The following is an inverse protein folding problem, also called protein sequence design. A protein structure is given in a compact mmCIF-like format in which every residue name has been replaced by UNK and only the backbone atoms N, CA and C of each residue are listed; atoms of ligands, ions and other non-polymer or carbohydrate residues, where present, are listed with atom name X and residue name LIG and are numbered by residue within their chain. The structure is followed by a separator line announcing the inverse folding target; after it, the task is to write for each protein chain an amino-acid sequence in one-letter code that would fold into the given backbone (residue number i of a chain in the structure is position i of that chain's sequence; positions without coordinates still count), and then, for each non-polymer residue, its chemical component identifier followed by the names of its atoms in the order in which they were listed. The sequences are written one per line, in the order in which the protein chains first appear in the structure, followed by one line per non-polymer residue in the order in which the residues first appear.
data_IF_514704196362
#
_entry.id   IF_514704196362
#
_cell.length_a   1.000
_cell.length_b   1.000
_cell.length_c   1.000
_cell.angle_alpha   90.00
_cell.angle_beta   90.00
_cell.angle_gamma   90.00
#
_symmetry.space_group_name_H-M   'P 1'
#
loop_
_entity.id
_entity.type
_entity.pdbx_description
1 polymer ?
#
# COMPACT_ATOMS: atom_id res chain seq x y z
N UNK A 1 4.58 31.91 -44.38
CA UNK A 1 3.95 30.32 -44.89
C UNK A 1 2.97 31.11 -43.87
N UNK A 2 1.28 31.10 -45.00
CA UNK A 2 0.06 31.63 -44.57
C UNK A 2 -0.21 30.97 -43.47
N UNK A 3 -0.81 31.48 -42.88
CA UNK A 3 -1.64 31.19 -41.91
C UNK A 3 -3.04 30.55 -42.19
N UNK A 4 -3.14 29.24 -42.21
CA UNK A 4 -4.11 28.70 -42.94
C UNK A 4 -5.37 28.25 -41.71
N UNK A 5 -6.43 29.03 -41.51
CA UNK A 5 -7.14 28.68 -40.29
C UNK A 5 -7.94 27.51 -40.39
N UNK A 6 -8.32 27.11 -41.75
CA UNK A 6 -9.17 25.44 -41.62
C UNK A 6 -7.72 24.46 -41.54
N UNK A 7 -6.90 24.40 -41.74
CA UNK A 7 -5.85 23.25 -41.87
C UNK A 7 -4.92 23.29 -40.03
N UNK A 8 -5.58 24.57 -39.75
CA UNK A 8 -4.94 24.57 -38.45
C UNK A 8 -5.88 23.93 -37.41
N UNK A 9 -7.65 24.52 -37.52
CA UNK A 9 -8.62 23.68 -36.87
C UNK A 9 -8.88 22.04 -36.94
N UNK A 10 -8.21 22.21 -38.39
CA UNK A 10 -8.45 20.29 -38.56
C UNK A 10 -7.56 19.72 -37.80
N UNK A 11 -6.03 19.96 -37.87
CA UNK A 11 -5.08 20.05 -36.94
C UNK A 11 -5.86 19.55 -35.74
N UNK A 12 -6.21 20.91 -35.02
CA UNK A 12 -6.19 21.10 -33.85
C UNK A 12 -7.74 19.80 -33.19
N UNK A 13 -8.53 18.99 -34.07
CA UNK A 13 -9.58 18.22 -34.29
C UNK A 13 -8.50 16.84 -34.43
N UNK A 14 -7.79 16.59 -35.03
CA UNK A 14 -6.87 15.33 -35.81
C UNK A 14 -6.41 14.99 -34.42
N UNK A 15 -5.55 15.92 -33.69
CA UNK A 15 -4.51 16.36 -32.64
C UNK A 15 -4.93 16.04 -31.19
N UNK A 16 -6.44 16.24 -31.16
CA UNK A 16 -7.39 16.47 -29.80
C UNK A 16 -7.05 15.16 -29.09
N UNK A 17 -7.21 15.03 -27.76
CA UNK A 17 -7.91 13.73 -26.95
C UNK A 17 -8.73 12.62 -27.37
N UNK A 18 -10.03 13.93 -27.92
CA UNK A 18 -11.14 13.21 -28.52
C UNK A 18 -11.05 11.94 -29.91
N UNK A 19 -10.38 12.67 -30.98
CA UNK A 19 -9.65 11.81 -31.41
C UNK A 19 -9.06 10.24 -31.04
N UNK A 20 -8.63 10.88 -29.72
CA UNK A 20 -8.24 9.11 -29.70
C UNK A 20 -8.41 8.25 -28.73
N UNK A 21 -10.25 8.91 -28.85
CA UNK A 21 -11.46 7.81 -27.77
C UNK A 21 -11.79 6.60 -29.86
N UNK A 22 -11.64 7.50 -30.83
CA UNK A 22 -12.01 7.14 -31.66
C UNK A 22 -11.25 6.02 -32.50
N UNK A 23 -9.81 6.43 -31.81
CA UNK A 23 -8.53 4.97 -32.40
C UNK A 23 -8.89 4.24 -31.97
N UNK A 24 -7.69 2.94 -32.09
CA UNK A 24 -8.20 1.47 -32.37
C UNK A 24 -7.84 1.63 -30.37
N UNK A 25 -8.81 0.66 -29.09
CA UNK A 25 -9.01 1.02 -28.18
C UNK A 25 -8.45 2.21 -27.17
N UNK A 26 -8.90 3.18 -28.21
CA UNK A 26 -9.47 4.43 -26.93
C UNK A 26 -10.83 3.89 -26.37
N UNK A 27 -11.80 3.40 -26.85
CA UNK A 27 -12.58 2.68 -25.91
C UNK A 27 -12.33 2.35 -24.49
N UNK A 28 -11.31 2.14 -24.65
CA UNK A 28 -10.46 0.94 -22.96
C UNK A 28 -10.22 2.27 -22.34
N UNK A 29 -9.41 3.97 -23.09
CA UNK A 29 -9.25 4.58 -22.08
C UNK A 29 -10.76 5.29 -20.96
N UNK A 30 -11.40 5.29 -22.09
CA UNK A 30 -13.19 5.90 -21.97
C UNK A 30 -13.44 5.50 -20.66
N UNK A 31 -12.99 3.70 -20.71
CA UNK A 31 -13.51 2.96 -18.93
C UNK A 31 -12.64 3.42 -18.07
N UNK A 32 -11.12 3.32 -18.01
CA UNK A 32 -10.51 3.96 -17.56
C UNK A 32 -10.67 5.44 -16.71
N UNK A 33 -10.66 6.44 -16.98
CA UNK A 33 -11.59 7.64 -16.86
C UNK A 33 -13.03 7.16 -16.30
N UNK A 34 -13.46 6.64 -16.65
CA UNK A 34 -14.91 6.04 -15.42
C UNK A 34 -14.46 5.31 -14.19
N UNK A 35 -13.51 4.70 -14.32
CA UNK A 35 -12.87 3.92 -13.25
C UNK A 35 -12.09 5.29 -12.01
N UNK A 36 -11.31 5.95 -12.59
CA UNK A 36 -10.77 6.98 -12.45
C UNK A 36 -11.72 7.73 -11.48
N UNK A 37 -13.11 8.20 -12.47
CA UNK A 37 -14.30 9.11 -11.23
C UNK A 37 -14.95 8.08 -10.60
N UNK A 38 -14.94 6.86 -10.43
CA UNK A 38 -15.22 6.39 -9.58
C UNK A 38 -14.83 6.17 -8.13
N UNK A 39 -12.74 6.38 -8.31
CA UNK A 39 -12.42 6.09 -7.42
C UNK A 39 -12.02 7.48 -6.56
N UNK A 40 -12.32 8.28 -7.32
CA UNK A 40 -12.08 10.10 -7.18
C UNK A 40 -13.64 9.80 -5.91
N UNK A 41 -14.89 9.52 -6.75
CA UNK A 41 -16.03 9.61 -5.80
C UNK A 41 -15.68 8.48 -4.27
N UNK A 42 -15.18 7.43 -4.63
CA UNK A 42 -14.80 7.12 -3.49
C UNK A 42 -13.66 7.56 -2.02
N UNK A 43 -12.88 8.55 -2.73
CA UNK A 43 -12.20 9.22 -1.96
C UNK A 43 -12.70 9.96 -1.12
N UNK A 44 -13.42 10.54 -2.16
CA UNK A 44 -13.85 12.58 -1.97
C UNK A 44 -14.51 12.50 -1.03
N UNK A 45 -16.06 11.30 -1.26
CA UNK A 45 -17.22 11.47 -0.97
C UNK A 45 -17.33 10.44 0.35
N UNK A 46 -16.67 9.50 0.07
CA UNK A 46 -16.44 8.45 1.01
C UNK A 46 -16.12 8.50 2.17
N UNK A 47 -14.92 9.24 1.44
CA UNK A 47 -13.86 9.61 2.82
C UNK A 47 -12.87 8.12 2.78
N UNK A 48 -12.71 7.60 1.89
CA UNK A 48 -12.14 6.33 1.57
C UNK A 48 -10.78 6.23 1.04
N UNK A 49 -9.53 6.53 2.30
CA UNK A 49 -8.25 6.95 2.54
C UNK A 49 -7.76 8.00 1.67
N UNK A 50 -8.34 9.34 1.96
CA UNK A 50 -8.60 10.45 0.68
C UNK A 50 -7.03 10.58 0.63
N UNK A 51 -6.16 10.77 1.41
CA UNK A 51 -4.45 11.44 1.21
C UNK A 51 -3.99 10.44 -0.12
N UNK A 52 -4.13 9.17 -0.39
CA UNK A 52 -3.57 8.09 -1.15
C UNK A 52 -4.66 7.97 -2.78
N UNK A 53 -6.12 7.78 -2.13
CA UNK A 53 -6.82 7.71 -3.55
C UNK A 53 -7.19 8.56 -4.36
N UNK A 54 -7.44 9.70 -3.68
CA UNK A 54 -7.08 10.90 -4.44
C UNK A 54 -6.10 11.07 -5.49
N UNK A 55 -5.01 10.65 -5.25
CA UNK A 55 -3.51 11.24 -5.86
C UNK A 55 -3.87 10.06 -6.80
N UNK A 56 -4.35 8.36 -6.44
CA UNK A 56 -4.54 7.35 -7.61
C UNK A 56 -4.88 7.68 -8.62
N UNK A 57 -6.27 7.97 -8.14
CA UNK A 57 -7.70 8.01 -9.03
C UNK A 57 -6.72 8.93 -10.08
N UNK A 58 -6.36 10.41 -9.96
CA UNK A 58 -6.60 11.91 -10.65
C UNK A 58 -4.87 11.17 -11.47
N UNK A 59 -4.18 10.31 -10.84
CA UNK A 59 -2.89 10.03 -11.64
C UNK A 59 -3.46 8.63 -12.93
N UNK A 60 -4.57 8.06 -12.38
CA UNK A 60 -5.08 7.20 -13.52
C UNK A 60 -5.90 8.14 -14.71
N UNK A 61 -6.35 8.89 -14.33
CA UNK A 61 -7.30 10.31 -15.00
C UNK A 61 -6.16 10.83 -15.87
N UNK A 62 -5.37 11.41 -15.36
CA UNK A 62 -4.10 12.00 -16.21
C UNK A 62 -3.42 10.86 -17.48
N UNK A 63 -2.91 9.98 -16.80
CA UNK A 63 -2.29 8.97 -17.90
C UNK A 63 -3.52 8.51 -18.91
N UNK A 64 -4.82 8.51 -18.58
CA UNK A 64 -5.71 7.86 -19.87
C UNK A 64 -6.35 9.04 -20.43
N UNK A 65 -6.22 10.08 -19.86
CA UNK A 65 -6.48 11.28 -21.06
C UNK A 65 -5.46 11.81 -21.58
N UNK A 66 -4.40 11.80 -21.44
CA UNK A 66 -3.01 11.84 -22.40
C UNK A 66 -2.28 11.06 -22.88
N UNK A 67 -2.85 9.96 -22.79
CA UNK A 67 -1.64 8.77 -23.77
C UNK A 67 -3.10 8.10 -24.25
N UNK A 68 -2.89 7.61 -25.94
CA UNK A 68 -4.04 6.47 -26.32
C UNK A 68 -3.20 5.34 -27.19
N UNK A 69 -3.29 4.64 -26.88
CA UNK A 69 -2.47 3.56 -27.67
C UNK A 69 -2.22 3.23 -29.34
N UNK A 70 -4.10 4.04 -30.27
CA UNK A 70 -3.97 3.79 -31.13
C UNK A 70 -3.86 5.00 -32.06
N UNK A 71 -3.20 5.91 -31.23
CA UNK A 71 -2.81 7.23 -31.95
C UNK A 71 -1.96 7.33 -32.43
N UNK A 72 -0.64 6.29 -32.32
CA UNK A 72 0.31 6.47 -32.45
C UNK A 72 0.37 6.04 -34.06
N UNK A 73 -0.65 4.66 -34.72
CA UNK A 73 -1.07 4.83 -36.03
C UNK A 73 -1.38 6.01 -36.76
N UNK A 74 -1.68 7.34 -36.46
CA UNK A 74 -2.23 8.28 -36.98
C UNK A 74 -1.57 9.26 -36.87
N UNK A 75 -0.67 9.86 -35.43
CA UNK A 75 0.15 10.70 -35.61
C UNK A 75 1.09 9.85 -34.58
N UNK A 76 2.70 9.42 -34.67
CA UNK A 76 3.55 8.62 -33.96
C UNK A 76 3.91 9.81 -32.91
N UNK A 77 4.11 10.91 -33.11
CA UNK A 77 4.67 12.37 -32.34
C UNK A 77 3.76 12.75 -31.20
N UNK A 78 2.44 12.53 -31.51
CA UNK A 78 1.78 12.61 -30.11
C UNK A 78 1.74 12.18 -29.09
N UNK A 79 1.85 11.13 -28.70
CA UNK A 79 2.01 10.49 -27.52
C UNK A 79 3.58 10.41 -27.11
N UNK A 80 4.48 11.12 -27.55
CA UNK A 80 5.92 11.38 -27.38
C UNK A 80 6.04 12.76 -26.83
N UNK A 81 4.98 13.70 -27.24
CA UNK A 81 4.94 15.12 -26.75
C UNK A 81 3.56 15.69 -25.84
N UNK A 82 2.56 14.64 -25.86
CA UNK A 82 1.59 15.09 -24.83
C UNK A 82 1.17 13.99 -23.20
N UNK A 83 1.83 12.93 -23.83
CA UNK A 83 1.92 12.13 -22.90
C UNK A 83 2.61 12.26 -21.02
N UNK A 84 1.74 12.13 -20.28
CA UNK A 84 2.34 12.50 -18.91
C UNK A 84 3.25 11.39 -18.48
N UNK A 85 2.78 9.79 -18.66
CA UNK A 85 3.32 8.66 -18.34
C UNK A 85 2.89 8.12 -19.79
N UNK A 86 4.73 7.42 -19.79
CA UNK A 86 4.82 6.73 -21.01
C UNK A 86 5.15 5.07 -20.61
N UNK A 87 4.24 4.26 -20.66
CA UNK A 87 4.32 2.81 -20.46
C UNK A 87 5.43 2.45 -21.35
N UNK A 88 5.71 2.62 -22.58
CA UNK A 88 6.70 2.19 -23.37
C UNK A 88 8.10 1.97 -22.89
N UNK A 89 8.37 3.35 -22.46
CA UNK A 89 9.01 3.18 -21.77
C UNK A 89 9.92 2.84 -20.66
N UNK A 90 9.07 2.30 -19.96
CA UNK A 90 9.16 1.66 -18.96
C UNK A 90 9.08 0.06 -18.78
N UNK A 91 8.56 -0.43 -20.38
CA UNK A 91 8.45 -1.88 -20.84
C UNK A 91 9.89 -1.98 -21.00
N UNK A 92 10.14 -1.15 -22.00
CA UNK A 92 11.58 -1.26 -22.00
C UNK A 92 12.97 -1.33 -21.19
N UNK A 93 12.51 -0.67 -20.11
CA UNK A 93 13.53 -0.41 -18.85
C UNK A 93 13.48 -1.59 -18.05
N UNK A 94 12.71 -2.11 -18.45
CA UNK A 94 12.44 -3.77 -17.46
C UNK A 94 12.53 -4.95 -18.12
N UNK A 95 12.56 -5.01 -19.71
CA UNK A 95 12.72 -5.99 -20.90
C UNK A 95 14.32 -5.82 -20.51
N UNK A 96 15.33 -7.15 -20.35
CA UNK A 96 16.15 -7.89 -20.41
C UNK A 96 17.15 -7.73 -21.81
N UNK A 97 15.95 -7.70 -22.68
CA UNK A 97 16.96 -7.94 -24.47
C UNK A 97 16.82 -6.29 -24.72
N UNK A 98 15.97 -5.17 -24.37
CA UNK A 98 15.99 -4.04 -24.57
C UNK A 98 17.83 -3.38 -24.21
N UNK A 99 17.85 -2.48 -25.48
CA UNK A 99 19.44 -1.93 -25.17
C UNK A 99 19.30 -1.03 -23.71
N UNK A 100 17.80 -0.20 -23.48
CA UNK A 100 17.70 0.41 -22.89
C UNK A 100 17.60 0.18 -21.25
N UNK A 101 17.58 -1.27 -21.29
CA UNK A 101 17.99 -2.11 -19.67
C UNK A 101 18.25 -1.47 -18.66
N UNK A 102 17.71 -1.47 -17.50
CA UNK A 102 17.71 -0.16 -16.37
C UNK A 102 18.72 0.83 -16.51
N UNK A 103 17.99 1.74 -18.20
CA UNK A 103 18.87 3.13 -18.31
C UNK A 103 17.87 4.32 -17.81
N UNK A 104 18.16 4.63 -16.58
CA UNK A 104 17.47 5.77 -16.21
C UNK A 104 17.78 7.23 -17.12
N UNK A 105 19.26 7.11 -17.57
CA UNK A 105 19.10 8.25 -18.63
C UNK A 105 18.15 8.29 -19.48
N UNK A 106 18.14 7.36 -20.31
CA UNK A 106 16.51 7.17 -21.31
C UNK A 106 15.30 7.67 -21.19
N UNK A 107 14.57 6.98 -19.69
CA UNK A 107 14.29 7.87 -19.13
C UNK A 107 13.83 8.87 -18.91
N UNK A 108 14.93 9.28 -18.43
CA UNK A 108 14.61 11.02 -17.93
C UNK A 108 15.21 12.17 -19.23
N UNK A 109 15.58 11.61 -20.53
CA UNK A 109 15.57 11.91 -21.35
C UNK A 109 14.31 12.10 -22.46
N UNK A 110 13.26 11.39 -22.20
CA UNK A 110 12.40 11.00 -22.91
C UNK A 110 10.59 11.40 -22.10
N UNK A 111 10.88 11.58 -20.74
CA UNK A 111 9.90 11.11 -19.89
C UNK A 111 9.23 12.25 -19.68
N UNK A 112 7.39 12.45 -19.44
CA UNK A 112 6.78 13.00 -18.88
C UNK A 112 6.62 13.66 -17.29
N UNK A 113 5.97 13.99 -16.87
CA UNK A 113 5.87 14.31 -15.64
C UNK A 113 5.78 13.47 -14.75
N UNK A 114 5.19 12.45 -15.19
CA UNK A 114 4.64 11.47 -14.69
C UNK A 114 5.83 10.13 -14.37
N UNK A 115 6.23 10.14 -15.19
CA UNK A 115 7.53 9.03 -15.26
C UNK A 115 8.54 9.71 -14.34
N UNK A 116 8.87 10.75 -14.26
CA UNK A 116 9.90 11.18 -13.10
C UNK A 116 9.66 11.13 -11.97
N UNK A 117 8.03 11.41 -11.65
CA UNK A 117 7.48 11.20 -9.70
C UNK A 117 7.90 9.46 -10.04
N UNK A 118 7.37 9.00 -11.39
CA UNK A 118 7.40 7.23 -11.23
C UNK A 118 9.11 6.66 -10.82
N UNK A 119 10.14 6.97 -11.43
CA UNK A 119 11.28 7.31 -11.09
C UNK A 119 11.61 6.67 -9.31
N UNK A 120 11.23 7.63 -8.63
CA UNK A 120 10.76 7.64 -6.79
C UNK A 120 10.23 6.23 -6.52
N UNK A 121 9.31 5.64 -7.53
CA UNK A 121 8.86 4.79 -7.11
C UNK A 121 10.07 3.23 -7.31
N UNK A 122 10.12 3.19 -8.60
CA UNK A 122 11.13 2.34 -9.01
C UNK A 122 12.14 1.89 -8.52
N UNK A 123 13.05 3.58 -7.81
CA UNK A 123 14.39 3.42 -6.89
C UNK A 123 14.04 2.90 -5.74
N UNK A 124 12.80 2.83 -4.89
CA UNK A 124 11.96 2.56 -4.03
C UNK A 124 12.13 3.40 -2.63
N UNK A 125 12.39 4.58 -3.18
CA UNK A 125 12.56 6.22 -2.70
C UNK A 125 11.49 6.26 -1.62
N UNK A 126 10.02 6.56 -2.70
CA UNK A 126 8.93 6.54 -1.62
C UNK A 126 8.61 5.91 -0.38
N UNK A 127 8.14 4.52 -0.73
CA UNK A 127 7.65 3.56 0.16
C UNK A 127 8.56 3.86 2.05
N UNK A 128 10.12 3.85 1.18
CA UNK A 128 10.83 4.10 2.26
C UNK A 128 10.48 5.05 3.17
N UNK A 129 10.64 6.27 2.76
CA UNK A 129 10.12 7.55 3.59
C UNK A 129 8.81 7.88 3.84
N UNK A 130 7.47 7.02 3.45
CA UNK A 130 6.34 6.53 3.66
C UNK A 130 6.79 6.30 5.40
N UNK A 131 7.90 4.67 5.11
CA UNK A 131 7.77 3.87 6.53
C UNK A 131 8.69 4.60 7.35
N UNK A 132 9.26 6.06 6.82
CA UNK A 132 10.12 6.98 7.78
C UNK A 132 8.99 7.68 8.43
N UNK A 133 7.94 8.16 7.75
CA UNK A 133 6.89 9.04 8.09
C UNK A 133 6.25 8.15 9.48
N UNK A 134 5.73 6.64 8.96
CA UNK A 134 4.82 5.82 9.54
C UNK A 134 5.33 5.52 11.14
N UNK A 135 6.83 5.58 10.98
CA UNK A 135 7.47 5.35 12.10
C UNK A 135 7.48 6.49 13.11
N UNK A 136 7.54 7.73 12.62
CA UNK A 136 7.56 9.01 13.65
C UNK A 136 5.99 9.37 14.04
N UNK A 137 5.44 8.63 13.44
CA UNK A 137 3.40 8.36 13.93
C UNK A 137 3.48 7.54 14.92
N UNK A 138 3.80 6.33 15.05
CA UNK A 138 3.69 5.72 15.55
C UNK A 138 4.20 5.33 16.93
N UNK A 139 3.37 5.44 18.01
CA UNK A 139 3.98 4.81 18.94
C UNK A 139 4.06 3.20 19.37
N UNK A 140 5.41 3.00 19.44
CA UNK A 140 5.92 1.78 19.68
C UNK A 140 5.61 0.94 21.73
N UNK A 141 5.11 2.19 22.28
CA UNK A 141 4.77 2.43 23.82
C UNK A 141 3.67 1.09 23.98
N UNK A 142 2.72 0.35 23.52
CA UNK A 142 2.12 -0.15 23.41
C UNK A 142 2.81 -1.75 23.25
N UNK A 143 3.73 -1.71 22.46
CA UNK A 143 4.31 -3.17 21.83
C UNK A 143 5.53 -3.40 23.03
N UNK A 144 5.64 -2.69 23.48
CA UNK A 144 7.04 -2.29 24.48
C UNK A 144 6.15 -3.34 25.49
N UNK A 145 5.62 -2.30 25.94
CA UNK A 145 4.54 -2.84 27.09
C UNK A 145 4.41 -4.08 27.24
N UNK A 146 3.59 -4.65 26.11
CA UNK A 146 2.87 -6.00 26.40
C UNK A 146 3.98 -6.65 24.73
N UNK A 147 5.10 -7.53 24.79
CA UNK A 147 5.96 -7.60 23.90
C UNK A 147 5.09 -9.26 23.35
N UNK A 148 3.94 -9.75 23.88
CA UNK A 148 3.10 -11.15 23.56
C UNK A 148 2.64 -10.66 21.99
N UNK A 149 2.04 -9.30 22.00
CA UNK A 149 1.55 -8.77 21.17
C UNK A 149 2.42 -8.77 19.50
N UNK A 150 3.65 -9.22 19.74
CA UNK A 150 3.93 -9.43 18.10
C UNK A 150 3.72 -10.81 17.62
N UNK A 151 3.31 -11.89 18.22
CA UNK A 151 2.34 -13.21 17.94
C UNK A 151 0.88 -12.77 17.29
N UNK A 152 0.52 -11.10 17.69
CA UNK A 152 -1.13 -11.39 16.58
C UNK A 152 -0.61 -10.55 15.58
N UNK A 153 0.62 -10.15 15.63
CA UNK A 153 1.02 -9.31 14.17
C UNK A 153 1.56 -10.55 13.41
N UNK A 154 1.87 -11.45 13.99
CA UNK A 154 2.45 -12.43 13.12
C UNK A 154 1.82 -13.29 12.74
N UNK A 155 0.59 -13.65 13.84
CA UNK A 155 -0.68 -14.10 13.16
C UNK A 155 -1.49 -14.00 12.30
N UNK A 156 -1.67 -12.48 11.82
CA UNK A 156 -2.10 -11.76 11.09
C UNK A 156 -1.88 -12.16 9.77
N UNK A 157 -0.48 -12.21 9.83
CA UNK A 157 0.37 -12.60 8.33
C UNK A 157 0.10 -13.68 7.41
N UNK A 158 -0.74 -14.58 8.74
CA UNK A 158 -1.50 -15.91 7.73
C UNK A 158 -1.94 -15.55 6.35
N UNK A 159 -2.83 -14.47 5.92
CA UNK A 159 -3.36 -13.78 4.88
C UNK A 159 -2.57 -13.65 3.74
N UNK A 160 -1.36 -13.39 3.81
CA UNK A 160 -0.24 -12.82 3.18
C UNK A 160 0.27 -14.45 2.33
N UNK A 161 0.35 -15.60 3.08
CA UNK A 161 0.59 -17.00 2.54
C UNK A 161 -0.32 -17.39 2.11
N UNK A 162 -1.47 -16.72 2.98
CA UNK A 162 -3.02 -17.88 2.14
C UNK A 162 -2.96 -17.18 0.53
N UNK A 163 -3.33 -15.99 0.36
CA UNK A 163 -3.05 -15.36 -0.67
C UNK A 163 -1.65 -15.66 -1.75
N UNK A 164 -0.91 -15.82 -0.91
CA UNK A 164 0.42 -16.15 -2.11
C UNK A 164 0.06 -17.76 -2.51
N UNK A 165 -0.34 -18.64 -2.00
CA UNK A 165 -0.24 -19.97 -2.32
C UNK A 165 -1.68 -19.91 -3.50
N UNK A 166 -3.14 -18.99 -2.97
CA UNK A 166 -3.77 -19.02 -3.92
C UNK A 166 -3.51 -18.50 -5.37
N UNK A 167 -2.52 -17.53 -5.05
CA UNK A 167 -2.05 -16.82 -6.76
C UNK A 167 -1.27 -17.79 -7.50
N UNK A 168 -0.55 -18.90 -6.89
CA UNK A 168 -0.27 -19.78 -7.17
C UNK A 168 -1.18 -21.19 -7.89
N UNK A 169 -2.54 -21.41 -7.11
CA UNK A 169 -3.12 -21.69 -7.74
C UNK A 169 -4.07 -21.52 -8.98
N UNK A 170 -4.12 -19.67 -9.20
CA UNK A 170 -4.60 -19.22 -10.07
C UNK A 170 -3.76 -19.13 -11.09
N UNK A 171 -2.49 -19.90 -10.93
CA UNK A 171 -1.28 -19.87 -12.48
C UNK A 171 -0.73 -18.69 -12.38
N UNK A 172 -0.24 -17.80 -11.42
CA UNK A 172 0.69 -16.41 -11.65
C UNK A 172 1.82 -16.71 -10.97
N UNK A 173 3.05 -16.13 -11.23
CA UNK A 173 4.34 -17.10 -11.17
C UNK A 173 5.16 -16.17 -9.86
N UNK A 174 5.94 -17.37 -9.08
CA UNK A 174 6.76 -16.96 -8.12
C UNK A 174 6.97 -15.87 -7.73
N UNK A 175 6.91 -14.56 -8.65
CA UNK A 175 7.36 -13.32 -8.28
C UNK A 175 6.02 -12.66 -8.24
N UNK A 176 4.91 -13.11 -8.82
CA UNK A 176 3.70 -12.24 -8.86
C UNK A 176 2.94 -12.56 -7.82
N UNK A 177 3.09 -14.01 -7.36
CA UNK A 177 2.46 -14.50 -6.37
C UNK A 177 2.33 -13.78 -5.02
N UNK A 178 4.26 -13.70 -4.79
CA UNK A 178 4.50 -13.04 -3.68
C UNK A 178 4.03 -11.40 -3.36
N UNK A 179 4.13 -10.52 -4.80
CA UNK A 179 3.52 -9.39 -4.77
C UNK A 179 2.04 -9.11 -4.60
N UNK A 180 1.10 -10.31 -4.92
CA UNK A 180 -0.17 -10.52 -4.50
C UNK A 180 -0.91 -10.94 -3.30
N UNK A 181 0.38 -11.93 -2.58
CA UNK A 181 0.22 -12.66 -1.05
C UNK A 181 0.31 -11.07 -0.24
N UNK A 182 1.53 -10.20 -0.25
CA UNK A 182 1.92 -9.31 0.48
C UNK A 182 0.55 -7.76 0.62
N UNK A 183 -0.59 -8.33 0.21
CA UNK A 183 -1.73 -7.09 0.02
C UNK A 183 -1.98 -7.94 1.34
N UNK A 184 -2.21 -9.14 1.39
CA UNK A 184 -2.79 -10.07 3.15
C UNK A 184 -2.55 -8.65 4.17
N UNK A 185 -1.00 -8.74 4.49
CA UNK A 185 -0.59 -7.77 5.75
C UNK A 185 -1.28 -6.50 5.39
N UNK A 186 -2.29 -5.64 4.42
CA UNK A 186 -3.07 -4.82 4.62
C UNK A 186 -2.14 -3.23 4.72
N UNK A 187 -0.79 -3.53 4.06
CA UNK A 187 0.51 -2.32 4.07
C UNK A 187 1.10 -2.04 2.83
N UNK A 188 0.34 -1.00 2.53
CA UNK A 188 0.16 -0.32 1.21
C UNK A 188 1.71 -0.06 0.86
N UNK A 189 2.35 0.70 1.27
CA UNK A 189 3.97 1.27 1.34
C UNK A 189 4.71 -0.20 0.88
N UNK A 190 4.62 -1.38 1.81
CA UNK A 190 5.35 -2.77 1.64
C UNK A 190 4.87 -3.60 0.19
N UNK A 191 3.60 -3.31 0.01
CA UNK A 191 2.76 -3.60 -1.08
C UNK A 191 3.28 -3.37 -2.20
N UNK A 192 3.47 -1.53 -2.46
CA UNK A 192 4.29 -1.06 -3.84
C UNK A 192 5.83 -1.63 -3.53
N UNK A 193 6.53 -1.55 -2.33
CA UNK A 193 7.57 -1.68 -2.07
C UNK A 193 8.22 -2.53 -3.07
N UNK A 194 7.36 -4.21 -2.44
CA UNK A 194 7.96 -5.41 -3.01
C UNK A 194 6.85 -5.93 -4.20
N UNK A 195 6.15 -4.78 -4.79
CA UNK A 195 5.65 -5.59 -6.10
C UNK A 195 6.43 -4.54 -7.36
N UNK A 196 7.32 -3.40 -6.75
CA UNK A 196 8.21 -2.87 -7.82
C UNK A 196 9.39 -3.77 -7.98
N UNK A 197 10.00 -4.42 -6.94
CA UNK A 197 10.88 -5.69 -7.28
C UNK A 197 10.80 -6.65 -7.93
N UNK A 198 9.46 -7.21 -7.47
CA UNK A 198 9.21 -8.72 -8.17
C UNK A 198 8.52 -8.57 -9.27
N UNK A 199 7.48 -7.91 -9.33
CA UNK A 199 6.79 -7.93 -10.60
C UNK A 199 5.92 -6.57 -10.75
N UNK A 200 6.81 -6.19 -11.02
CA UNK A 200 6.80 -3.97 -11.58
C UNK A 200 5.16 -4.00 -12.59
N UNK A 201 5.11 -4.94 -13.32
CA UNK A 201 3.88 -5.07 -14.62
C UNK A 201 2.38 -5.15 -13.56
N UNK A 202 2.39 -5.46 -12.30
CA UNK A 202 1.39 -5.45 -11.49
C UNK A 202 1.27 -4.56 -10.31
N UNK A 203 1.76 -3.39 -11.07
CA UNK A 203 1.77 -2.55 -9.49
C UNK A 203 0.56 -1.39 -9.56
N UNK A 204 -0.04 -1.03 -10.51
CA UNK A 204 -1.21 -0.46 -10.54
C UNK A 204 -2.39 -1.20 -9.82
N UNK A 205 -2.33 -2.66 -10.56
CA UNK A 205 -3.53 -3.34 -9.91
C UNK A 205 -3.47 -3.59 -8.21
N UNK A 206 -2.27 -4.16 -8.03
CA UNK A 206 -2.14 -4.37 -6.68
C UNK A 206 -1.91 -3.16 -5.76
N UNK A 207 -1.74 -1.81 -6.02
CA UNK A 207 -1.94 -1.21 -5.48
C UNK A 207 -3.14 -0.31 -5.03
N UNK A 208 -3.81 -0.51 -6.10
CA UNK A 208 -5.65 -0.26 -6.08
C UNK A 208 -6.21 -1.45 -4.81
N UNK A 209 -5.54 -2.51 -4.85
CA UNK A 209 -6.07 -3.65 -4.38
C UNK A 209 -6.14 -3.59 -2.50
N UNK A 210 -4.58 -2.97 -2.31
CA UNK A 210 -4.08 -2.78 -1.08
C UNK A 210 -4.73 -1.76 -0.58
N UNK A 211 -4.99 -0.22 -1.20
CA UNK A 211 -5.34 1.02 -0.77
C UNK A 211 -6.82 0.54 -0.16
N UNK A 212 -7.22 0.47 -1.69
CA UNK A 212 -8.86 -0.01 -1.59
C UNK A 212 -8.96 -0.99 -0.22
N UNK A 213 -8.57 -2.06 0.16
CA UNK A 213 -9.30 -2.91 1.45
C UNK A 213 -8.79 -1.79 2.45
N UNK A 214 -7.53 -1.18 2.54
CA UNK A 214 -7.51 -0.77 3.96
C UNK A 214 -8.76 0.47 4.06
N UNK A 215 -8.86 0.82 2.85
CA UNK A 215 -10.32 1.69 3.64
C UNK A 215 -11.74 1.29 3.61
N UNK A 216 -11.74 -0.15 3.60
CA UNK A 216 -12.75 -1.08 3.61
C UNK A 216 -12.87 -1.81 4.88
N UNK A 217 -11.82 -1.76 5.75
CA UNK A 217 -11.50 -2.49 7.04
C UNK A 217 -12.79 -2.14 8.06
N UNK A 218 -13.11 -0.65 8.29
CA UNK A 218 -14.61 -0.97 9.21
C UNK A 218 -15.59 -1.55 9.07
N UNK A 219 -15.80 -2.05 7.16
CA UNK A 219 -16.45 -2.72 6.90
C UNK A 219 -16.41 -4.46 6.79
N UNK A 220 -15.08 -4.77 6.64
CA UNK A 220 -14.55 -6.32 6.36
C UNK A 220 -14.93 -7.05 7.94
N UNK A 221 -13.67 -5.73 8.70
CA UNK A 221 -13.66 -6.97 9.99
C UNK A 221 -15.01 -7.01 11.03
N UNK A 222 -15.70 -6.03 11.08
CA UNK A 222 -16.36 -6.38 12.12
C UNK A 222 -17.63 -7.43 11.94
N UNK A 223 -17.95 -7.89 10.56
CA UNK A 223 -18.32 -9.40 10.30
C UNK A 223 -17.38 -10.18 11.36
N UNK A 224 -16.46 -10.62 10.50
CA UNK A 224 -15.14 -11.46 10.95
C UNK A 224 -14.81 -11.41 12.27
N UNK A 225 -14.88 -10.47 13.23
CA UNK A 225 -14.77 -10.55 14.50
C UNK A 225 -15.71 -10.39 15.58
N UNK A 226 -17.24 -10.51 15.04
CA UNK A 226 -18.92 -11.07 15.59
C UNK A 226 -18.50 -12.93 14.99
N UNK A 227 -18.36 -13.16 14.00
CA UNK A 227 -18.47 -14.38 13.46
C UNK A 227 -17.40 -15.42 14.87
N UNK A 228 -16.19 -14.62 15.00
CA UNK A 228 -15.12 -15.52 15.38
C UNK A 228 -14.82 -15.45 17.06
N UNK A 229 -15.26 -14.49 17.48
CA UNK A 229 -15.73 -13.64 19.00
C UNK A 229 -16.58 -14.12 19.78
N UNK A 230 -16.81 -14.65 21.02
CA UNK A 230 -18.11 -15.03 21.53
C UNK A 230 -18.82 -13.50 22.49
N UNK A 231 -19.64 -13.34 22.17
CA UNK A 231 -20.33 -12.24 23.23
C UNK A 231 -19.33 -11.50 24.58
N UNK A 232 -19.25 -13.13 25.21
CA UNK A 232 -19.01 -12.99 26.37
C UNK A 232 -17.38 -12.33 26.42
N UNK A 233 -16.41 -13.01 25.28
CA UNK A 233 -15.05 -12.77 25.36
C UNK A 233 -14.86 -11.03 24.94
N UNK A 234 -16.00 -10.93 23.71
CA UNK A 234 -15.77 -9.37 23.51
C UNK A 234 -16.09 -8.29 24.74
N UNK A 235 -16.39 -8.97 25.93
CA UNK A 235 -16.78 -8.08 27.13
C UNK A 235 -15.93 -7.83 27.90
N UNK A 236 -14.88 -8.57 27.57
CA UNK A 236 -13.35 -8.34 28.65
C UNK A 236 -12.45 -7.36 28.34
N UNK A 237 -12.93 -6.45 29.74
CA UNK A 237 -11.95 -5.33 30.20
C UNK A 237 -10.12 -6.36 30.11
N UNK A 238 -9.56 -5.21 29.46
CA UNK A 238 -8.14 -5.32 29.84
C UNK A 238 -7.34 -4.62 30.99
N UNK A 239 -6.35 -5.08 31.60
CA UNK A 239 -5.81 -4.29 32.59
C UNK A 239 -4.94 -2.98 32.09
N UNK A 240 -4.66 -1.75 32.64
CA UNK A 240 -3.96 -0.98 31.68
C UNK A 240 -2.24 -1.23 32.11
N UNK A 241 -1.64 -1.72 30.49
CA UNK A 241 -0.80 -1.67 30.39
C UNK A 241 0.41 -0.92 31.32
N UNK A 242 1.55 -1.63 31.04
CA UNK A 242 2.92 -0.83 32.47
C UNK A 242 3.06 0.53 31.15
N UNK A 243 3.53 1.53 32.34
CA UNK A 243 4.46 2.45 31.96
C UNK A 243 5.58 1.92 31.39
N UNK A 244 5.96 2.59 30.10
CA UNK A 244 7.19 2.54 29.51
C UNK A 244 8.22 3.47 29.35
N UNK A 245 9.15 2.99 29.65
CA UNK A 245 10.00 4.39 30.18
C UNK A 245 11.01 4.76 29.13
N UNK A 246 11.07 5.91 28.79
CA UNK A 246 12.07 6.67 28.12
C UNK A 246 13.03 6.19 27.52
N UNK A 247 14.18 5.65 28.23
CA UNK A 247 14.85 4.68 27.77
C UNK A 247 14.70 3.48 26.77
N UNK A 248 13.61 2.65 27.42
CA UNK A 248 13.41 1.81 26.42
C UNK A 248 12.43 2.32 24.97
N UNK A 249 12.12 3.28 25.11
CA UNK A 249 11.36 3.79 23.72
C UNK A 249 12.23 4.41 23.04
N UNK A 250 13.82 4.50 23.47
CA UNK A 250 14.72 4.95 22.76
C UNK A 250 15.78 3.67 21.74
N UNK A 251 16.10 2.79 23.11
CA UNK A 251 16.68 1.40 22.54
C UNK A 251 15.93 0.44 21.99
N UNK A 252 14.61 1.21 22.06
CA UNK A 252 13.74 -0.35 20.67
C UNK A 252 13.56 -0.21 19.44
N UNK A 253 13.61 1.24 19.16
CA UNK A 253 14.12 1.13 17.68
C UNK A 253 15.18 0.56 17.00
N UNK A 254 16.35 1.05 18.17
CA UNK A 254 17.97 0.50 17.58
C UNK A 254 17.83 -0.85 17.87
N UNK A 255 17.81 -1.84 18.60
CA UNK A 255 17.34 -3.27 18.47
C UNK A 255 16.89 -3.70 17.56
N UNK A 256 15.34 -3.59 17.28
CA UNK A 256 14.65 -4.05 16.36
C UNK A 256 15.30 -3.40 14.70
N UNK A 257 16.05 -2.58 14.46
CA UNK A 257 16.83 -2.39 13.41
C UNK A 257 18.16 -3.21 13.14
N UNK A 258 18.83 -3.42 14.55
CA UNK A 258 20.16 -4.23 14.31
C UNK A 258 19.64 -5.90 14.14
N UNK A 259 18.59 -6.33 15.37
CA UNK A 259 18.09 -7.49 15.05
C UNK A 259 17.36 -7.93 13.91
N UNK A 260 16.33 -7.47 13.66
CA UNK A 260 15.72 -7.66 11.89
C UNK A 260 16.49 -7.57 10.57
N UNK A 261 17.33 -6.51 10.42
CA UNK A 261 18.11 -6.18 9.31
C UNK A 261 19.07 -7.39 9.14
N UNK A 262 20.27 -7.38 10.21
CA UNK A 262 21.09 -9.10 10.69
C UNK A 262 20.13 -10.49 10.10
N UNK A 263 19.12 -10.43 10.61
CA UNK A 263 18.23 -11.58 10.21
C UNK A 263 17.72 -11.53 8.97
N UNK A 264 17.33 -10.83 8.73
CA UNK A 264 16.44 -10.38 6.99
C UNK A 264 17.38 -8.86 6.08
N UNK A 265 18.58 -8.95 5.51
CA UNK A 265 19.17 -7.46 5.33
C UNK A 265 18.56 -7.19 4.04
N UNK A 266 17.63 -7.69 3.09
CA UNK A 266 16.36 -7.52 2.01
C UNK A 266 15.34 -6.43 3.19
N UNK A 267 15.03 -6.28 4.36
CA UNK A 267 14.33 -5.61 5.19
C UNK A 267 14.84 -4.15 5.29
N UNK A 268 16.20 -4.14 5.22
CA UNK A 268 17.29 -3.08 5.56
C UNK A 268 16.24 -1.39 5.15
N UNK A 269 15.36 -1.23 3.64
CA UNK A 269 14.83 -0.07 3.88
C UNK A 269 13.70 0.24 4.32
N UNK A 270 12.93 -0.45 4.70
CA UNK A 270 11.80 -0.43 4.99
C UNK A 270 12.09 -0.29 6.58
N UNK A 271 12.00 -1.25 7.36
CA UNK A 271 12.70 -1.50 8.93
C UNK A 271 13.49 -0.44 9.29
N UNK A 272 14.70 -0.28 8.73
CA UNK A 272 15.55 0.81 8.79
C UNK A 272 14.95 2.58 9.37
N UNK A 273 14.31 2.42 7.70
CA UNK A 273 13.36 3.85 8.11
C UNK A 273 12.10 3.87 8.87
N UNK A 274 11.74 3.10 9.00
CA UNK A 274 10.62 2.46 9.84
C UNK A 274 10.95 3.45 11.58
N UNK A 275 12.18 2.69 12.05
CA UNK A 275 12.77 2.62 13.24
C UNK A 275 13.52 4.02 13.43
N UNK A 276 14.08 4.13 12.37
CA UNK A 276 14.77 5.73 12.43
C UNK A 276 13.87 6.97 11.96
N UNK A 277 12.87 6.90 11.89
CA UNK A 277 11.37 7.62 11.94
C UNK A 277 10.94 7.95 13.43
N UNK A 278 11.20 6.34 14.12
CA UNK A 278 10.34 6.66 15.29
C UNK A 278 11.63 6.83 16.70
N UNK A 279 12.98 6.69 16.32
CA UNK A 279 13.87 7.47 17.07
C UNK A 279 14.13 9.09 16.86
N UNK A 280 13.74 8.93 15.88
CA UNK A 280 13.70 10.93 15.51
C UNK A 280 12.59 11.59 16.64
N UNK A 281 11.12 11.01 16.91
CA UNK A 281 10.22 11.13 17.90
C UNK A 281 10.87 11.07 19.44
N UNK A 282 11.24 9.75 19.68
CA UNK A 282 11.38 9.09 21.11
C UNK A 282 12.93 9.68 21.34
N UNK A 283 13.49 10.21 20.60
CA UNK A 283 15.03 10.62 21.66
C UNK A 283 14.19 12.35 21.83
N UNK A 284 13.56 13.03 21.57
CA UNK A 284 13.25 14.15 22.13
C UNK A 284 14.41 15.30 22.06
N UNK A 285 15.72 14.58 21.20
CA UNK A 285 16.73 16.16 20.43
C UNK A 285 16.35 16.09 19.45
N UNK A 286 15.34 15.77 18.44
CA UNK A 286 15.23 15.93 16.67
C UNK A 286 13.70 16.17 16.31
N UNK A 287 13.12 16.33 17.41
CA UNK A 287 11.53 17.23 17.18
C UNK A 287 11.43 17.72 15.90
N UNK A 288 12.57 19.14 15.56
CA UNK A 288 12.08 19.15 14.21
C UNK A 288 12.26 18.48 13.31
N UNK A 289 12.71 17.54 13.56
CA UNK A 289 12.61 16.52 11.77
C UNK A 289 12.07 15.28 12.15
N UNK A 290 11.53 15.03 13.49
CA UNK A 290 9.96 14.39 13.52
C UNK A 290 9.11 14.89 13.33
N UNK A 291 8.87 16.58 13.07
CA UNK A 291 7.81 16.89 12.79
C UNK A 291 7.53 17.45 11.02
N UNK A 292 9.05 17.58 10.34
CA UNK A 292 8.84 17.31 9.40
C UNK A 292 8.89 16.07 8.46
N UNK A 293 9.06 15.14 9.18
CA UNK A 293 8.72 13.79 8.41
C UNK A 293 7.40 13.29 8.47
N UNK A 294 6.63 14.06 9.89
CA UNK A 294 5.41 13.83 10.29
C UNK A 294 4.32 14.30 8.99
N UNK A 295 4.83 15.55 8.84
CA UNK A 295 4.07 16.31 7.82
C UNK A 295 4.38 16.78 6.43
N UNK A 296 5.92 17.72 6.29
CA UNK A 296 5.91 17.96 4.62
C UNK A 296 6.82 16.87 4.27
N UNK A 297 7.28 16.12 4.84
CA UNK A 297 7.88 14.80 3.87
C UNK A 297 6.83 13.98 3.59
N UNK A 298 5.95 13.72 4.43
CA UNK A 298 5.06 12.64 4.46
C UNK A 298 4.19 13.06 3.13
N UNK A 299 3.43 14.25 3.27
CA UNK A 299 2.57 14.98 2.23
C UNK A 299 3.20 14.94 0.74
N UNK A 300 4.56 15.13 0.59
CA UNK A 300 5.40 15.78 -0.45
C UNK A 300 5.63 14.14 -0.81
N UNK A 301 5.77 13.13 0.00
CA UNK A 301 6.04 11.69 -1.07
C UNK A 301 5.02 11.37 -1.15
N UNK A 302 3.71 11.37 -0.62
CA UNK A 302 2.57 10.70 -0.46
C UNK A 302 1.88 11.43 -1.95
N UNK A 303 2.06 12.86 -2.56
CA UNK A 303 1.76 13.45 -3.77
C UNK A 303 2.39 12.47 -4.85
N UNK A 304 3.54 12.25 -4.71
CA UNK A 304 4.33 12.15 -5.74
C UNK A 304 4.13 10.27 -5.98
N UNK A 305 3.63 9.65 -4.70
CA UNK A 305 3.87 8.77 -5.05
C UNK A 305 2.81 7.88 -5.63
N UNK A 306 1.53 8.55 -5.12
CA UNK A 306 0.21 8.22 -5.47
C UNK A 306 -0.16 8.79 -6.43
N UNK A 307 0.20 9.67 -6.65
CA UNK A 307 -0.14 9.96 -8.55
C UNK A 307 0.82 9.05 -9.59
N UNK A 308 1.87 9.02 -9.72
CA UNK A 308 2.60 8.28 -10.31
C UNK A 308 2.56 6.86 -10.26
N UNK A 309 1.84 6.09 -9.19
CA UNK A 309 1.56 4.64 -9.21
C UNK A 309 -0.20 4.82 -9.77
N UNK A 310 -0.94 5.52 -9.24
CA UNK A 310 -1.94 5.99 -10.35
C UNK A 310 -1.47 5.89 -12.02
N UNK A 311 -1.11 6.60 -12.51
CA UNK A 311 -0.12 6.78 -13.98
C UNK A 311 -0.12 5.71 -14.10
N UNK A 312 0.39 3.99 -13.40
CA UNK A 312 0.76 3.01 -13.71
C UNK A 312 -0.29 1.74 -14.79
N UNK A 313 -1.70 2.78 -14.52
CA UNK A 313 -3.16 2.12 -14.26
C UNK A 313 -3.45 2.41 -15.98
N UNK A 314 -2.79 2.30 -17.12
CA UNK A 314 -3.44 2.26 -18.01
C UNK A 314 -4.01 1.35 -18.83
N UNK A 315 -5.25 1.43 -19.60
CA UNK A 315 -5.93 0.99 -20.11
C UNK A 315 -5.58 -0.39 -20.40
N UNK A 316 -4.55 -0.54 -21.19
CA UNK A 316 -4.00 -1.67 -21.41
C UNK A 316 -3.26 -2.41 -20.59
N UNK A 317 -2.70 -1.91 -19.10
CA UNK A 317 -1.87 -2.91 -18.39
C UNK A 317 -2.79 -3.02 -17.12
N UNK A 318 -4.29 -2.15 -16.82
CA UNK A 318 -5.09 -2.71 -15.93
C UNK A 318 -6.69 -3.44 -16.47
N UNK A 319 -6.95 -3.29 -17.78
CA UNK A 319 -8.15 -4.12 -18.18
C UNK A 319 -7.98 -5.13 -18.42
N UNK A 320 -7.15 -6.05 -17.79
CA UNK A 320 -6.74 -8.01 -17.93
C UNK A 320 -7.88 -8.45 -17.12
N UNK A 321 -7.88 -9.76 -17.27
CA UNK A 321 -8.79 -10.34 -16.48
C UNK A 321 -7.43 -10.62 -15.33
N UNK A 322 -6.32 -11.36 -15.12
CA UNK A 322 -5.69 -10.88 -14.22
C UNK A 322 -5.64 -9.80 -12.75
N UNK A 323 -6.17 -8.45 -13.33
CA UNK A 323 -6.72 -7.46 -12.44
C UNK A 323 -7.66 -7.56 -11.71
N UNK A 324 -8.81 -8.30 -12.26
CA UNK A 324 -9.60 -8.40 -11.23
C UNK A 324 -9.07 -9.99 -10.35
N UNK A 325 -8.64 -10.96 -10.84
CA UNK A 325 -8.32 -11.86 -9.99
C UNK A 325 -7.64 -11.17 -8.78
N UNK A 326 -6.73 -10.72 -9.07
CA UNK A 326 -5.52 -9.93 -8.10
C UNK A 326 -6.64 -9.34 -6.94
N UNK A 327 -7.29 -8.41 -7.67
CA UNK A 327 -9.06 -7.34 -6.79
C UNK A 327 -9.50 -8.59 -5.61
N UNK A 328 -10.13 -9.66 -6.39
CA UNK A 328 -10.51 -10.68 -5.71
C UNK A 328 -9.57 -11.34 -4.98
N UNK A 329 -8.95 -11.48 -5.22
CA UNK A 329 -7.88 -12.76 -3.93
C UNK A 329 -7.42 -11.52 -3.12
N UNK A 330 -6.88 -10.51 -2.90
CA UNK A 330 -6.15 -9.35 -2.38
C UNK A 330 -7.87 -8.95 -1.24
N UNK A 331 -8.75 -9.27 -1.33
CA UNK A 331 -9.59 -8.99 -0.18
C UNK A 331 -10.36 -10.36 0.28
N UNK A 332 -9.92 -11.07 -0.34
CA UNK A 332 -10.25 -12.63 0.19
C UNK A 332 -8.81 -12.55 1.44
N UNK A 333 -8.00 -12.29 0.75
CA UNK A 333 -6.23 -12.14 1.92
C UNK A 333 -6.62 -11.54 3.03
N UNK A 334 -7.13 -10.57 3.16
CA UNK A 334 -7.37 -9.08 4.07
C UNK A 334 -8.15 -9.86 4.77
N UNK A 335 -9.71 -11.21 4.20
CA UNK A 335 -10.40 -11.30 5.41
C UNK A 335 -9.39 -12.54 5.88
N UNK A 336 -8.69 -13.09 5.62
CA UNK A 336 -7.86 -14.31 6.37
C UNK A 336 -7.50 -13.77 7.31
N UNK A 337 -6.54 -12.63 6.64
CA UNK A 337 -5.42 -11.66 7.77
C UNK A 337 -6.08 -11.90 9.03
N UNK A 338 -7.24 -11.11 9.22
CA UNK A 338 -8.13 -10.59 10.50
C UNK A 338 -8.95 -11.95 10.90
N UNK A 339 -9.04 -13.24 10.40
CA UNK A 339 -8.75 -14.61 10.82
C UNK A 339 -8.06 -14.95 11.60
N UNK A 340 -6.47 -14.60 11.18
CA UNK A 340 -5.60 -15.31 11.69
C UNK A 340 -5.17 -14.54 12.87
N UNK A 341 -5.31 -12.70 13.10
CA UNK A 341 -5.04 -12.28 14.10
C UNK A 341 -6.35 -12.46 15.28
N UNK A 342 -7.69 -12.73 14.58
CA UNK A 342 -8.39 -13.47 15.84
C UNK A 342 -8.31 -14.84 16.59
N UNK A 343 -7.81 -15.53 15.45
CA UNK A 343 -7.63 -17.37 15.88
C UNK A 343 -6.24 -16.87 17.42
N UNK A 344 -5.41 -15.87 16.65
CA UNK A 344 -4.06 -16.21 17.40
C UNK A 344 -4.87 -15.26 18.92
N UNK A 345 -5.94 -13.81 18.83
CA UNK A 345 -6.60 -13.36 20.20
C UNK A 345 -7.40 -14.53 20.51
N UNK A 346 -7.91 -15.12 20.58
CA UNK A 346 -8.78 -16.43 21.08
C UNK A 346 -7.72 -17.09 21.55
N UNK A 347 -6.58 -17.82 20.76
CA UNK A 347 -5.71 -18.51 21.65
C UNK A 347 -4.98 -18.03 23.15
N UNK A 348 -4.32 -16.43 22.70
CA UNK A 348 -3.91 -15.83 23.49
C UNK A 348 -4.97 -15.69 24.86
N UNK A 349 -6.45 -15.41 24.73
CA UNK A 349 -7.09 -15.36 25.91
C UNK A 349 -7.36 -16.38 26.37
N UNK A 350 -7.04 -17.46 25.84
CA UNK A 350 -7.73 -18.90 26.71
C UNK A 350 -6.63 -18.86 27.47
N UNK A 351 -5.20 -18.94 26.89
CA UNK A 351 -4.06 -19.20 27.63
C UNK A 351 -3.64 -17.82 28.60
N UNK A 352 -4.30 -16.95 28.35
CA UNK A 352 -4.28 -15.64 29.83
C UNK A 352 -5.61 -15.83 30.79
N UNK A 353 -6.09 -16.89 30.49
CA UNK A 353 -7.34 -17.32 31.92
C UNK A 353 -8.09 -16.06 31.33
N UNK A 354 -8.77 -15.72 30.26
CA UNK A 354 -9.45 -14.27 29.75
C UNK A 354 -9.43 -13.32 30.16
N UNK A 355 -7.85 -13.12 30.14
CA UNK A 355 -7.72 -11.55 30.57
C UNK A 355 -7.32 -10.64 29.38
N UNK A 356 -7.09 -10.77 28.63
CA UNK A 356 -6.67 -10.52 27.44
C UNK A 356 -7.80 -10.83 26.25
N UNK A 357 -8.56 -9.58 25.81
CA UNK A 357 -9.50 -10.04 25.17
C UNK A 357 -9.23 -10.20 23.31
N UNK A 358 -9.92 -10.95 22.90
CA UNK A 358 -9.67 -11.44 21.92
C UNK A 358 -9.59 -10.43 20.35
N UNK A 359 -10.69 -9.77 20.18
CA UNK A 359 -10.85 -8.43 19.40
C UNK A 359 -9.13 -7.71 18.96
N UNK A 360 -8.69 -7.67 19.89
CA UNK A 360 -7.36 -7.08 19.89
C UNK A 360 -6.40 -8.05 18.87
N UNK A 361 -6.31 -9.06 18.48
CA UNK A 361 -5.74 -10.08 17.55
C UNK A 361 -6.75 -9.66 16.10
N UNK A 362 -7.50 -8.64 15.81
CA UNK A 362 -8.25 -8.37 14.41
C UNK A 362 -6.95 -7.10 14.04
N UNK A 363 -6.67 -6.58 14.91
CA UNK A 363 -5.57 -5.25 14.79
C UNK A 363 -4.05 -5.37 14.46
N UNK A 364 -3.95 -6.62 14.06
CA UNK A 364 -2.65 -7.69 13.94
C UNK A 364 -2.24 -7.46 12.11
N UNK A 365 -3.12 -6.18 11.55
CA UNK A 365 -3.13 -6.36 10.19
C UNK A 365 -2.36 -5.05 10.55
N UNK A 366 -1.31 -4.93 9.40
CA UNK A 366 -0.76 -3.65 9.23
C UNK A 366 -1.20 -1.69 9.14
N UNK A 367 -2.40 -1.94 9.29
CA UNK A 367 -3.41 -0.80 8.86
C UNK A 367 -3.91 0.20 10.15
N UNK A 368 -2.36 0.92 10.24
CA UNK A 368 -2.34 1.92 11.79
C UNK A 368 -2.95 3.42 11.53
N UNK A 369 -3.80 3.74 12.34
CA UNK A 369 -4.12 3.24 13.74
C UNK A 369 -5.66 2.29 13.04
N UNK A 370 -6.03 2.69 12.02
CA UNK A 370 -7.39 1.99 11.58
C UNK A 370 -8.33 0.95 11.95
N UNK A 371 -7.01 -0.53 12.37
CA UNK A 371 -7.38 -1.73 12.77
C UNK A 371 -7.39 -1.68 13.79
N UNK A 372 -6.70 -1.44 14.62
CA UNK A 372 -6.57 -0.83 16.25
C UNK A 372 -8.18 0.44 16.34
N UNK A 373 -8.82 1.34 15.66
CA UNK A 373 -10.02 1.90 15.91
C UNK A 373 -10.94 1.13 15.86
N UNK A 374 -10.97 -0.23 14.82
CA UNK A 374 -12.38 -1.03 14.61
C UNK A 374 -12.09 -1.98 15.86
N UNK A 375 -11.07 -2.46 16.40
CA UNK A 375 -11.19 -3.65 17.31
C UNK A 375 -12.12 -2.71 18.94
N UNK A 376 -11.62 -1.34 18.86
CA UNK A 376 -11.74 -0.80 19.65
C UNK A 376 -13.74 -0.96 20.00
N UNK A 377 -14.07 0.19 18.72
CA UNK A 377 -15.49 0.24 18.01
C UNK A 377 -16.24 -0.85 18.70
N UNK A 378 -15.95 -1.97 18.31
CA UNK A 378 -16.39 -3.57 18.25
C UNK A 378 -16.32 -3.69 19.85
N UNK A 379 -15.59 -3.54 20.43
CA UNK A 379 -15.36 -3.77 22.09
C UNK A 379 -16.26 -2.86 22.66
N UNK A 380 -16.31 -1.47 22.67
CA UNK A 380 -17.42 -0.59 23.15
C UNK A 380 -18.81 -1.10 22.67
N UNK A 381 -18.90 -1.57 21.98
CA UNK A 381 -20.79 -2.48 21.35
C UNK A 381 -21.07 -2.97 21.99
N UNK A 382 -19.98 -4.17 22.75
CA UNK A 382 -20.18 -5.09 23.49
C UNK A 382 -20.24 -4.80 24.86
N UNK A 383 -19.22 -3.92 25.28
CA UNK A 383 -19.12 -3.18 26.74
C UNK A 383 -19.04 -1.58 26.67
N UNK A 384 -19.43 -0.29 26.50
CA UNK A 384 -19.18 0.56 26.68
C UNK A 384 -18.26 1.30 27.30
N UNK A 385 -17.62 0.49 28.44
CA UNK A 385 -16.75 0.45 29.50
C UNK A 385 -15.08 0.34 28.58
N UNK A 386 -15.49 -0.44 27.65
CA UNK A 386 -14.38 -0.99 27.49
C UNK A 386 -13.63 -0.33 26.48
N UNK A 387 -11.67 0.08 26.73
CA UNK A 387 -10.87 0.78 25.99
C UNK A 387 -9.95 -0.28 25.72
N UNK A 388 -10.33 -0.75 24.36
CA UNK A 388 -9.55 -1.54 23.64
C UNK A 388 -8.01 -1.16 22.89
N UNK A 389 -8.11 0.20 22.70
CA UNK A 389 -7.60 0.67 22.02
C UNK A 389 -5.86 1.08 21.96
N UNK A 390 -5.65 1.10 22.88
CA UNK A 390 -4.31 1.12 23.48
C UNK A 390 -3.52 -0.20 23.44
N UNK A 391 -4.52 -1.39 24.19
CA UNK A 391 -4.57 -2.69 23.81
C UNK A 391 -4.04 -2.94 22.21
N UNK A 392 -5.34 -2.82 21.49
CA UNK A 392 -4.86 -3.47 20.27
C UNK A 392 -4.05 -2.32 19.76
N UNK A 393 -3.32 -1.03 19.96
CA UNK A 393 -2.22 -0.52 18.87
C UNK A 393 -0.65 -1.44 19.22
N UNK A 394 -0.68 -2.07 20.10
CA UNK A 394 0.39 -3.63 20.14
C UNK A 394 0.55 -3.87 18.79
N UNK A 395 -0.54 -5.22 18.92
CA UNK A 395 -0.93 -6.13 17.38
C UNK A 395 -0.69 -5.21 16.35
N UNK A 396 -1.11 -3.89 16.31
CA UNK A 396 -1.15 -3.16 15.09
C UNK A 396 0.34 -2.87 14.68
N UNK A 397 0.91 -2.38 15.47
CA UNK A 397 2.29 -2.13 15.07
C UNK A 397 2.76 -3.54 14.66
N UNK A 398 2.68 -4.30 15.70
CA UNK A 398 3.61 -5.55 15.23
C UNK A 398 3.21 -5.66 13.82
N UNK A 399 2.17 -5.58 13.37
CA UNK A 399 1.62 -5.76 12.27
C UNK A 399 2.53 -5.51 11.09
N UNK A 400 2.72 -4.01 11.21
CA UNK A 400 3.39 -3.17 10.06
C UNK A 400 4.64 -3.75 9.98
N UNK A 401 6.02 -3.78 11.56
CA UNK A 401 6.74 -5.12 11.21
C UNK A 401 6.81 -5.87 10.54
N UNK A 402 5.82 -7.01 11.00
CA UNK A 402 5.54 -8.65 10.51
C UNK A 402 5.16 -8.24 8.78
N UNK A 403 4.25 -7.28 8.36
CA UNK A 403 4.18 -7.08 6.64
C UNK A 403 5.67 -6.84 6.15
N UNK A 404 6.91 -5.74 6.81
CA UNK A 404 7.70 -5.22 6.40
C UNK A 404 9.02 -6.69 6.32
N UNK A 405 9.05 -7.58 7.35
CA UNK A 405 9.64 -8.76 7.48
C UNK A 405 9.09 -10.18 6.58
N UNK A 406 7.28 -9.87 6.07
CA UNK A 406 7.22 -10.76 5.04
C UNK A 406 7.97 -10.68 4.00
N UNK A 407 7.67 -8.99 3.45
CA UNK A 407 8.50 -8.84 2.33
C UNK A 407 9.86 -8.58 2.07
N UNK A 408 10.50 -8.72 2.93
CA UNK A 408 11.69 -8.98 2.88
C UNK A 408 12.12 -10.45 2.43
N UNK A 409 11.54 -11.57 3.93
CA UNK A 409 11.49 -12.78 3.13
C UNK A 409 10.88 -13.27 1.78
N UNK A 410 10.39 -12.62 0.97
CA UNK A 410 9.84 -13.20 0.21
C UNK A 410 10.66 -12.48 -1.02
N UNK A 411 11.15 -11.20 -0.56
CA UNK A 411 12.17 -10.32 -1.31
C UNK A 411 13.31 -11.54 -1.48
N UNK A 412 13.62 -12.42 -0.54
CA UNK A 412 14.67 -12.97 -0.44
C UNK A 412 14.79 -14.02 -1.12
N UNK A 413 13.20 -14.78 -1.38
CA UNK A 413 13.41 -15.90 -1.93
C UNK A 413 12.77 -15.86 -3.15
N UNK A 414 12.45 -14.71 -3.96
CA UNK A 414 12.01 -14.52 -4.94
C UNK A 414 12.32 -13.17 -5.61
N UNK A 415 13.46 -12.61 -5.20
CA UNK A 415 14.46 -11.43 -5.96
C UNK A 415 15.75 -11.48 -6.01
#
# INVERSE_FOLDING_TARGET
MGFNVLDTLSKLATESGFAGFFAAGGWQNLVMIVVACVLLYLGIVKGFEPLLLVGIAFGCLLANVSYFPGLDAINPDLNATNALYHPELWADFLDQGSQYYHSYGHILSNAGLLDIFYIGVKAGLYPSLIFMGVGAMTDFGPLIADPKSLLLGAAAQLGVFVAFFGAICLGFTGPQAASIGIIGGADGPTAIFLTNKLAPELLGAIAIAAYSYMALIPLIQPPIMKLLTSEEDRKIKMVQARVVSKSEKILFPIIVTIFVILLLPSTAPLVGCLMLGNLFRECGVTDRLSDTVQNALMNIVTIMLSTSVGATMVASNFLKLETLKIILLGLVAFGISTVGGLIGGNIMCKLSGKKVNPLIGSAGVSAVPMAARVSQMVGQKANPSNFLLMHAMGPNVAGVIGSAIAAGFLLAVFG
#
